data_IF_768042333091
#
_entry.id   IF_768042333091
#
_cell.length_a   1.000
_cell.length_b   1.000
_cell.length_c   1.000
_cell.angle_alpha   90.00
_cell.angle_beta   90.00
_cell.angle_gamma   90.00
#
_symmetry.space_group_name_H-M   'P 1'
#
loop_
_entity.id
_entity.type
_entity.pdbx_description
1 polymer ?
#
# COMPACT_ATOMS: atom_id res chain seq x y z
N UNK A 1 40.61 -28.42 -29.82
CA UNK A 1 39.17 -27.85 -29.68
C UNK A 1 38.10 -28.15 -28.42
N UNK A 2 38.32 -29.54 -28.19
CA UNK A 2 37.57 -29.86 -26.75
C UNK A 2 38.32 -29.39 -25.68
N UNK A 3 39.08 -28.89 -25.16
CA UNK A 3 39.50 -28.22 -23.90
C UNK A 3 38.77 -26.25 -24.18
N UNK A 4 38.75 -25.79 -25.55
CA UNK A 4 38.36 -24.83 -25.77
C UNK A 4 37.17 -24.52 -25.44
N UNK A 5 36.19 -25.77 -25.73
CA UNK A 5 34.73 -25.52 -25.53
C UNK A 5 34.42 -25.65 -24.11
N UNK A 6 35.24 -26.59 -23.12
CA UNK A 6 34.92 -26.63 -21.73
C UNK A 6 35.37 -25.63 -21.07
N UNK A 7 36.35 -24.38 -21.49
CA UNK A 7 36.51 -22.92 -20.84
C UNK A 7 35.83 -22.47 -21.22
N UNK A 8 34.78 -22.55 -22.11
CA UNK A 8 34.27 -21.23 -22.59
C UNK A 8 32.65 -21.42 -22.01
N UNK A 9 32.33 -22.78 -21.66
CA UNK A 9 31.43 -23.29 -21.27
C UNK A 9 31.11 -22.90 -19.36
N UNK A 10 32.70 -22.88 -19.08
CA UNK A 10 32.74 -22.62 -17.64
C UNK A 10 32.27 -20.76 -17.51
N UNK A 11 33.11 -20.47 -18.35
CA UNK A 11 33.13 -18.16 -18.51
C UNK A 11 31.19 -18.26 -18.48
N UNK A 12 30.68 -19.00 -19.40
CA UNK A 12 29.27 -18.64 -19.32
C UNK A 12 28.44 -19.26 -18.09
N UNK A 13 28.60 -19.94 -17.50
CA UNK A 13 27.94 -20.24 -15.85
C UNK A 13 28.53 -19.26 -15.15
N UNK A 14 29.67 -18.54 -14.55
CA UNK A 14 29.32 -17.33 -13.94
C UNK A 14 29.20 -16.26 -14.65
N UNK A 15 28.76 -16.25 -15.98
CA UNK A 15 27.66 -15.23 -16.25
C UNK A 15 25.90 -14.81 -15.42
N UNK A 16 25.60 -16.41 -15.65
CA UNK A 16 24.22 -16.44 -15.11
C UNK A 16 23.92 -16.32 -13.49
N UNK A 17 25.02 -15.60 -12.63
CA UNK A 17 24.83 -15.48 -11.46
C UNK A 17 23.91 -13.90 -11.46
N UNK A 18 23.19 -13.41 -12.20
CA UNK A 18 22.93 -11.73 -11.94
C UNK A 18 21.35 -12.00 -11.71
N UNK A 19 21.13 -13.22 -11.96
CA UNK A 19 19.57 -12.70 -11.36
C UNK A 19 19.30 -13.20 -9.55
N UNK A 20 19.08 -12.15 -8.82
CA UNK A 20 19.35 -11.98 -7.42
C UNK A 20 17.40 -11.43 -7.32
N UNK A 21 16.53 -12.34 -7.30
CA UNK A 21 15.70 -11.72 -6.76
C UNK A 21 15.82 -11.13 -5.69
N UNK A 22 15.47 -10.15 -4.68
CA UNK A 22 15.99 -9.43 -3.59
C UNK A 22 14.85 -10.22 -2.37
N UNK A 23 15.55 -10.91 -1.63
CA UNK A 23 14.52 -11.81 -1.06
C UNK A 23 14.01 -10.92 0.48
N UNK A 24 15.24 -9.56 0.54
CA UNK A 24 14.45 -8.97 1.26
C UNK A 24 13.27 -7.87 1.16
N UNK A 25 13.26 -8.13 -0.56
CA UNK A 25 12.00 -7.06 -0.67
C UNK A 25 10.86 -8.09 -0.53
N UNK A 26 11.03 -9.17 -1.46
CA UNK A 26 9.59 -10.19 -1.31
C UNK A 26 9.22 -9.98 0.29
N UNK A 27 10.26 -10.18 1.31
CA UNK A 27 9.85 -10.56 2.85
C UNK A 27 9.07 -9.27 2.91
N UNK A 28 9.76 -8.18 2.58
CA UNK A 28 9.24 -6.78 3.08
C UNK A 28 7.26 -6.98 2.60
N UNK A 29 7.54 -6.99 0.93
CA UNK A 29 6.30 -6.89 0.62
C UNK A 29 5.13 -7.73 1.00
N UNK A 30 5.61 -9.14 1.32
CA UNK A 30 4.72 -10.25 2.11
C UNK A 30 4.12 -9.57 3.16
N UNK A 31 4.66 -8.88 3.92
CA UNK A 31 4.47 -8.33 5.28
C UNK A 31 3.84 -7.38 5.76
N UNK A 32 4.23 -6.39 4.44
CA UNK A 32 3.48 -4.93 4.20
C UNK A 32 1.70 -5.37 3.89
N UNK A 33 1.77 -6.14 3.26
CA UNK A 33 0.35 -7.12 2.53
C UNK A 33 -0.23 -7.62 3.72
N UNK A 34 0.19 -8.27 4.64
CA UNK A 34 -0.13 -8.69 6.32
C UNK A 34 -0.63 -7.50 7.06
N UNK A 35 0.37 -6.50 7.24
CA UNK A 35 0.06 -4.96 7.70
C UNK A 35 -1.73 -4.25 7.12
N UNK A 36 -1.76 -4.60 5.62
CA UNK A 36 -2.59 -3.96 5.24
C UNK A 36 -4.15 -4.60 5.22
N UNK A 37 -3.83 -6.34 5.48
CA UNK A 37 -4.92 -6.95 6.07
C UNK A 37 -5.22 -6.47 7.13
N UNK A 38 -4.03 -6.66 8.09
CA UNK A 38 -4.85 -6.43 9.65
C UNK A 38 -5.10 -4.74 9.94
N UNK A 39 -4.85 -3.75 9.11
CA UNK A 39 -5.36 -2.34 9.43
C UNK A 39 -6.68 -2.53 8.81
N UNK A 40 -7.18 -3.45 7.63
CA UNK A 40 -8.34 -3.49 6.85
C UNK A 40 -9.59 -3.97 8.26
N UNK A 41 -9.10 -4.88 8.73
CA UNK A 41 -9.91 -5.67 9.94
C UNK A 41 -10.16 -4.76 11.25
N UNK A 42 -9.01 -4.00 11.46
CA UNK A 42 -8.63 -2.97 12.59
C UNK A 42 -9.94 -2.00 12.31
N UNK A 43 -10.34 -1.48 10.85
CA UNK A 43 -11.45 -0.38 10.55
C UNK A 43 -12.35 -0.78 10.31
N UNK A 44 -12.52 -2.10 10.20
CA UNK A 44 -14.00 -3.05 10.00
C UNK A 44 -14.45 -3.59 11.24
N UNK A 45 -14.07 -3.61 12.58
CA UNK A 45 -14.86 -3.80 13.58
C UNK A 45 -15.34 -2.85 14.62
N UNK A 46 -15.81 -2.50 15.28
CA UNK A 46 -17.08 -1.52 16.06
C UNK A 46 -16.94 -1.50 17.54
N UNK A 47 -16.10 -2.69 17.85
CA UNK A 47 -14.90 -2.37 19.23
C UNK A 47 -14.03 -2.24 19.15
N UNK A 48 -13.11 -1.00 20.16
CA UNK A 48 -12.03 -0.14 20.20
C UNK A 48 -10.69 -1.02 20.61
N UNK A 49 -11.39 -2.41 21.28
CA UNK A 49 -10.14 -3.06 22.08
C UNK A 49 -9.78 -4.30 20.72
N UNK A 50 -10.82 -4.31 19.70
CA UNK A 50 -10.36 -5.28 18.95
C UNK A 50 -9.63 -5.08 17.47
N UNK A 51 -10.36 -3.41 17.44
CA UNK A 51 -9.77 -2.70 16.46
C UNK A 51 -7.91 -2.32 17.22
N UNK A 52 -7.37 -2.09 18.47
CA UNK A 52 -6.39 -2.06 18.67
C UNK A 52 -5.56 -3.68 19.08
N UNK A 53 -6.44 -4.42 18.91
CA UNK A 53 -5.65 -5.32 18.85
C UNK A 53 -5.36 -5.72 17.10
N UNK A 54 -5.86 -6.19 16.24
CA UNK A 54 -5.46 -5.62 15.18
C UNK A 54 -4.82 -4.44 14.81
N UNK A 55 -4.81 -3.66 14.93
CA UNK A 55 -3.72 -2.87 14.72
C UNK A 55 -2.15 -2.89 15.17
N UNK A 56 -2.11 -3.59 16.70
CA UNK A 56 -1.01 -4.21 17.07
C UNK A 56 -0.35 -5.29 16.62
N UNK A 57 -0.80 -5.97 16.11
CA UNK A 57 -0.67 -7.12 15.28
C UNK A 57 -0.43 -6.44 13.56
N UNK A 58 -0.91 -5.48 13.03
CA UNK A 58 -0.22 -4.50 12.31
C UNK A 58 1.04 -3.99 12.76
N UNK A 59 1.10 -3.18 13.47
CA UNK A 59 2.61 -2.20 14.02
C UNK A 59 3.54 -3.59 14.36
N UNK A 60 3.13 -4.65 15.32
CA UNK A 60 4.20 -5.64 14.84
C UNK A 60 5.07 -6.57 13.41
N UNK A 61 3.85 -6.30 12.58
CA UNK A 61 4.74 -6.84 11.37
C UNK A 61 5.72 -6.15 10.93
N UNK A 62 5.02 -4.59 10.91
CA UNK A 62 6.16 -3.44 10.50
C UNK A 62 7.60 -3.66 10.98
N UNK A 63 7.41 -3.51 12.36
CA UNK A 63 8.48 -3.43 13.25
C UNK A 63 9.19 -4.81 13.25
N UNK A 64 8.65 -5.99 12.51
CA UNK A 64 9.90 -7.23 12.65
C UNK A 64 10.92 -7.37 11.44
N UNK A 65 10.00 -6.27 10.42
CA UNK A 65 10.18 -6.22 8.97
C UNK A 65 11.10 -5.13 8.54
N UNK A 66 11.05 -4.06 9.38
CA UNK A 66 12.45 -3.01 9.76
C UNK A 66 13.84 -3.53 8.86
N UNK A 67 14.31 -4.39 9.27
CA UNK A 67 15.48 -4.91 8.67
C UNK A 67 15.20 -5.30 7.43
N UNK A 68 14.36 -5.91 6.81
CA UNK A 68 14.17 -6.36 4.95
C UNK A 68 14.06 -5.17 4.52
N UNK A 69 12.69 -4.28 4.84
CA UNK A 69 12.56 -3.25 4.39
C UNK A 69 14.10 -2.13 4.06
N UNK A 70 14.94 -2.17 5.13
CA UNK A 70 16.05 -1.40 4.94
C UNK A 70 16.87 -1.96 4.34
N UNK A 71 17.47 -3.52 4.13
CA UNK A 71 17.64 -4.38 3.21
C UNK A 71 17.22 -4.14 1.89
N UNK A 72 15.94 -4.41 1.35
CA UNK A 72 15.71 -4.15 -0.25
C UNK A 72 15.79 -2.70 -0.62
N UNK A 73 15.82 -1.99 0.09
CA UNK A 73 16.99 -0.32 -0.37
C UNK A 73 15.85 0.48 -0.63
N UNK A 74 14.42 0.13 -0.89
CA UNK A 74 13.17 1.18 -1.43
C UNK A 74 12.89 2.14 -0.45
N UNK A 75 13.76 3.25 -0.48
CA UNK A 75 13.47 4.33 0.34
C UNK A 75 12.05 5.53 0.52
N UNK A 76 11.57 5.30 -0.73
CA UNK A 76 10.06 5.25 -0.75
C UNK A 76 8.78 4.65 -0.02
N UNK A 77 9.23 3.59 -0.11
CA UNK A 77 8.62 2.57 0.73
C UNK A 77 8.98 2.08 1.96
N UNK A 78 10.12 2.70 2.48
CA UNK A 78 10.82 2.57 3.97
C UNK A 78 10.11 3.73 4.61
N UNK A 79 9.82 5.38 3.75
CA UNK A 79 9.62 6.27 4.42
C UNK A 79 7.85 5.77 4.16
N UNK A 80 7.27 5.79 3.77
CA UNK A 80 5.24 5.39 3.97
C UNK A 80 5.32 4.27 4.66
N UNK A 81 5.58 3.36 4.95
CA UNK A 81 5.61 2.94 6.02
C UNK A 81 5.99 3.07 7.14
N UNK A 82 7.01 3.88 7.35
CA UNK A 82 7.44 4.65 8.83
C UNK A 82 6.40 5.66 9.27
N UNK A 83 5.58 6.67 7.83
CA UNK A 83 4.66 7.18 8.68
C UNK A 83 3.20 6.37 8.75
N UNK A 84 2.86 4.97 7.98
CA UNK A 84 1.82 4.34 8.94
C UNK A 84 1.89 3.44 10.19
N UNK A 85 3.42 3.21 10.42
CA UNK A 85 3.88 2.70 11.83
C UNK A 85 3.60 3.57 13.16
N UNK A 86 3.74 5.45 12.40
CA UNK A 86 3.91 5.78 13.76
C UNK A 86 1.78 6.44 13.93
N UNK A 87 1.34 6.01 12.53
CA UNK A 87 -0.17 6.41 12.72
C UNK A 87 -0.95 4.89 13.38
N UNK A 88 -0.03 3.97 13.63
CA UNK A 88 -0.56 2.47 14.54
C UNK A 88 -0.29 2.60 15.40
N UNK A 89 0.91 3.29 15.97
CA UNK A 89 0.77 3.47 17.29
C UNK A 89 0.60 4.45 18.23
N UNK A 90 -0.28 5.36 17.12
CA UNK A 90 -1.10 6.44 17.43
C UNK A 90 -2.88 5.74 17.96
N UNK A 91 -3.01 4.78 16.74
CA UNK A 91 -4.43 4.00 16.93
C UNK A 91 -4.26 2.95 17.99
N UNK A 92 -3.46 3.01 18.38
CA UNK A 92 -3.35 1.36 19.49
C UNK A 92 -3.48 2.60 20.93
N UNK A 93 -3.35 3.49 21.01
CA UNK A 93 -3.65 4.17 22.48
C UNK A 93 -4.81 5.46 21.86
N UNK A 94 -5.29 5.59 21.22
CA UNK A 94 -6.81 6.33 20.66
C UNK A 94 -7.83 5.96 21.74
N UNK A 95 -8.14 7.16 22.31
CA UNK A 95 -9.01 6.71 23.69
C UNK A 95 -10.72 6.38 22.91
N UNK A 96 -11.24 6.78 21.86
CA UNK A 96 -12.24 6.75 21.03
C UNK A 96 -12.02 5.76 20.30
N UNK A 97 -13.28 5.54 19.75
CA UNK A 97 -12.98 4.02 18.33
C UNK A 97 -12.70 5.10 16.86
N UNK A 98 -13.95 6.63 16.89
CA UNK A 98 -13.47 7.33 15.79
C UNK A 98 -11.94 7.48 15.66
N UNK A 99 -11.66 8.46 16.65
CA UNK A 99 -10.10 8.74 16.99
C UNK A 99 -9.54 7.50 16.15
N UNK A 100 -9.39 6.06 16.39
CA UNK A 100 -9.30 5.07 16.29
C UNK A 100 -9.23 5.01 15.07
N UNK A 101 -9.63 4.66 14.25
CA UNK A 101 -10.36 4.75 12.75
C UNK A 101 -10.10 5.44 11.66
N UNK A 102 -9.64 7.14 12.35
CA UNK A 102 -9.01 8.42 11.78
C UNK A 102 -7.84 7.33 11.00
N UNK A 103 -6.69 7.13 12.32
CA UNK A 103 -5.48 7.26 12.68
C UNK A 103 -5.39 5.82 11.45
N UNK A 104 -6.38 4.59 11.61
CA UNK A 104 -6.27 3.46 11.30
C UNK A 104 -6.66 4.08 9.36
N UNK A 105 -7.18 4.56 9.39
CA UNK A 105 -7.20 5.53 7.65
C UNK A 105 -6.01 5.79 6.71
N UNK A 106 -5.15 6.74 8.17
CA UNK A 106 -3.62 7.13 7.36
C UNK A 106 -3.12 6.00 7.22
N UNK A 107 -2.81 4.79 8.63
CA UNK A 107 -1.84 4.19 8.52
C UNK A 107 -2.05 3.33 7.21
N UNK A 108 -3.13 2.84 6.39
CA UNK A 108 -3.49 2.14 5.74
C UNK A 108 -3.38 3.12 4.47
N UNK A 109 -3.45 4.18 3.60
CA UNK A 109 -3.35 5.31 3.18
C UNK A 109 -1.62 4.91 2.88
N UNK A 110 -0.65 4.95 4.24
CA UNK A 110 0.44 4.80 4.01
C UNK A 110 0.95 3.33 3.73
N UNK A 111 0.05 2.41 4.02
CA UNK A 111 0.86 1.20 3.72
C UNK A 111 0.43 0.99 2.09
N UNK A 112 -0.04 1.50 1.74
CA UNK A 112 -0.51 1.20 0.59
C UNK A 112 0.41 1.86 -0.62
N UNK A 113 0.91 2.86 -0.23
CA UNK A 113 1.76 4.07 -0.74
C UNK A 113 2.76 3.02 -0.73
N UNK A 114 3.35 2.52 0.32
CA UNK A 114 4.33 1.76 0.53
C UNK A 114 3.91 0.64 -0.27
N UNK A 115 3.38 0.01 -0.33
CA UNK A 115 2.98 -1.33 -1.50
C UNK A 115 3.52 -0.78 -2.66
N UNK A 116 2.76 0.16 -3.38
CA UNK A 116 3.10 1.03 -4.68
C UNK A 116 4.53 0.75 -4.88
N UNK A 117 5.00 1.52 -3.60
CA UNK A 117 7.10 2.11 -4.14
C UNK A 117 7.84 0.39 -4.06
N UNK A 118 7.25 -0.59 -3.59
CA UNK A 118 7.22 -1.86 -3.58
C UNK A 118 7.25 -2.25 -4.76
N UNK A 119 6.34 -2.45 -5.47
CA UNK A 119 5.95 -3.14 -6.62
C UNK A 119 6.50 -1.95 -7.87
N UNK A 120 6.83 -0.73 -7.51
CA UNK A 120 7.59 -0.33 -8.31
C UNK A 120 8.96 -0.41 -8.32
N UNK A 121 9.64 -0.35 -7.33
CA UNK A 121 10.77 0.08 -7.21
C UNK A 121 11.24 -2.19 -7.55
N UNK A 122 10.62 -3.27 -7.52
CA UNK A 122 10.77 -4.76 -8.13
C UNK A 122 11.07 -4.58 -9.35
N UNK A 123 10.48 -3.71 -9.87
CA UNK A 123 10.15 -3.55 -11.67
C UNK A 123 11.20 -2.85 -12.28
N UNK A 124 12.18 -1.90 -11.41
CA UNK A 124 13.34 -1.16 -11.74
C UNK A 124 14.41 -1.85 -11.23
N UNK A 125 15.00 -2.23 -10.13
CA UNK A 125 15.84 -3.45 -10.29
C UNK A 125 15.69 -4.89 -10.82
N UNK A 126 14.75 -5.28 -11.50
CA UNK A 126 14.92 -6.49 -12.42
C UNK A 126 15.50 -6.17 -13.43
N UNK A 127 16.70 -6.92 -14.07
CA UNK A 127 17.42 -6.93 -14.78
C UNK A 127 17.06 -6.98 -16.57
N UNK A 128 15.97 -6.50 -16.50
CA UNK A 128 14.90 -6.69 -17.72
C UNK A 128 14.92 -5.01 -17.98
N UNK A 129 14.59 -4.50 -17.10
CA UNK A 129 13.86 -2.79 -16.48
C UNK A 129 14.72 -1.85 -18.15
N UNK A 130 13.22 -1.90 -18.86
CA UNK A 130 13.20 -0.84 -19.76
C UNK A 130 14.36 -0.97 -20.92
N UNK A 131 15.38 -1.31 -20.52
CA UNK A 131 16.47 -1.13 -21.76
C UNK A 131 16.97 -1.93 -22.80
N UNK A 132 16.36 -2.77 -22.63
CA UNK A 132 16.21 -3.89 -23.77
C UNK A 132 15.00 -4.00 -24.93
N UNK A 133 13.93 -3.07 -25.18
CA UNK A 133 13.27 -2.85 -25.98
C UNK A 133 13.42 -1.76 -27.12
N UNK A 134 14.98 -1.47 -27.03
CA UNK A 134 15.61 -0.69 -28.65
C UNK A 134 16.13 -1.93 -29.31
N UNK A 135 15.75 -3.62 -29.46
CA UNK A 135 16.54 -4.33 -30.38
C UNK A 135 15.15 -4.49 -31.83
N UNK A 136 15.29 -3.68 -32.91
CA UNK A 136 14.25 -4.27 -33.25
C UNK A 136 14.61 -5.78 -34.50
N UNK A 137 13.64 -6.49 -33.77
CA UNK A 137 13.75 -8.52 -33.76
C UNK A 137 12.20 -8.77 -33.79
N UNK A 138 11.93 -8.67 -35.34
CA UNK A 138 10.43 -9.44 -35.93
C UNK A 138 10.36 -11.07 -35.12
N UNK A 139 9.76 -11.08 -34.07
CA UNK A 139 9.87 -12.06 -33.28
C UNK A 139 8.58 -12.55 -32.90
N UNK A 140 7.69 -13.61 -33.48
CA UNK A 140 6.37 -13.63 -33.40
C UNK A 140 5.26 -13.33 -32.32
N UNK A 141 4.44 -12.77 -32.13
CA UNK A 141 3.33 -12.54 -31.41
C UNK A 141 2.76 -13.65 -30.27
N UNK A 142 3.67 -14.73 -30.10
CA UNK A 142 3.01 -16.03 -29.51
C UNK A 142 3.63 -17.04 -28.16
N UNK A 143 4.18 -15.62 -27.76
CA UNK A 143 5.01 -15.88 -26.17
C UNK A 143 5.11 -14.32 -25.14
N UNK A 144 4.10 -13.56 -25.61
CA UNK A 144 3.75 -12.29 -24.86
C UNK A 144 3.14 -12.87 -23.48
N UNK A 145 3.64 -14.01 -22.78
CA UNK A 145 3.66 -14.16 -21.44
C UNK A 145 4.50 -13.11 -20.23
N UNK A 146 5.12 -12.27 -21.13
CA UNK A 146 6.17 -11.16 -20.15
C UNK A 146 5.40 -10.90 -18.76
N UNK A 147 5.61 -11.03 -17.73
CA UNK A 147 4.80 -10.49 -16.30
C UNK A 147 4.61 -9.31 -16.35
N UNK A 148 2.83 -8.95 -16.70
CA UNK A 148 2.42 -7.63 -17.03
C UNK A 148 2.76 -7.04 -15.74
N UNK A 149 3.44 -5.72 -15.88
CA UNK A 149 3.40 -4.14 -14.51
C UNK A 149 1.76 -4.89 -14.29
N UNK A 150 1.17 -4.30 -12.48
CA UNK A 150 -0.23 -4.21 -12.97
C UNK A 150 -0.46 -3.00 -13.44
N UNK A 151 -1.39 -3.09 -14.86
CA UNK A 151 -1.66 -1.75 -15.14
C UNK A 151 -2.06 -0.76 -13.85
N UNK A 152 -1.75 0.31 -14.06
CA UNK A 152 -2.20 1.42 -12.92
C UNK A 152 -3.65 1.54 -12.08
N UNK A 153 -4.58 0.68 -13.66
CA UNK A 153 -6.12 -0.10 -13.45
C UNK A 153 -6.04 -0.95 -12.02
N UNK A 154 -4.92 -1.92 -12.32
CA UNK A 154 -4.78 -3.11 -11.53
C UNK A 154 -5.02 -2.78 -9.80
N UNK A 155 -4.20 -1.50 -9.48
CA UNK A 155 -3.83 -1.04 -8.59
C UNK A 155 -4.86 0.08 -7.90
N UNK A 156 -5.47 0.55 -8.58
CA UNK A 156 -6.70 1.68 -8.66
C UNK A 156 -7.65 0.15 -7.72
N UNK A 157 -7.70 -0.83 -8.60
CA UNK A 157 -8.81 -1.82 -8.03
C UNK A 157 -8.36 -2.37 -6.60
N UNK A 158 -7.37 -2.45 -6.04
CA UNK A 158 -6.49 -2.88 -5.09
C UNK A 158 -7.23 -2.10 -4.16
N UNK A 159 -7.08 -0.53 -4.56
CA UNK A 159 -7.41 0.25 -3.42
C UNK A 159 -8.70 0.79 -3.38
N UNK A 160 -9.71 0.40 -4.64
CA UNK A 160 -11.30 0.88 -4.41
C UNK A 160 -11.39 -0.93 -3.21
N UNK A 161 -10.83 -1.79 -3.52
CA UNK A 161 -11.19 -3.00 -2.61
C UNK A 161 -11.01 -2.70 -1.27
N UNK A 162 -9.92 -2.01 -0.88
CA UNK A 162 -9.47 -1.71 0.61
C UNK A 162 -10.55 -0.61 0.81
N UNK A 163 -11.19 0.48 0.19
CA UNK A 163 -11.99 1.17 0.62
C UNK A 163 -13.08 1.17 1.10
N UNK A 164 -13.60 -0.33 0.47
CA UNK A 164 -15.21 -1.10 0.84
C UNK A 164 -15.19 -1.55 2.18
N UNK A 165 -13.70 -1.84 2.82
CA UNK A 165 -13.89 -1.53 4.62
C UNK A 165 -13.73 -0.13 5.24
N UNK A 166 -13.95 0.79 4.92
CA UNK A 166 -13.34 2.28 5.21
C UNK A 166 -14.95 2.87 5.20
N UNK A 167 -15.89 2.68 3.32
CA UNK A 167 -17.03 3.24 3.38
C UNK A 167 -18.34 2.56 3.91
N UNK A 168 -17.90 1.06 4.33
CA UNK A 168 -18.83 0.20 5.21
C UNK A 168 -18.59 0.84 6.94
N UNK A 169 -17.43 1.07 7.10
CA UNK A 169 -17.02 1.98 8.54
C UNK A 169 -17.54 3.10 9.06
N UNK A 170 -17.55 3.85 7.69
CA UNK A 170 -18.41 5.53 7.53
C UNK A 170 -19.68 5.41 7.16
N UNK A 171 -20.62 4.30 6.56
CA UNK A 171 -21.72 4.26 6.54
C UNK A 171 -22.32 3.96 8.12
N UNK A 172 -21.55 2.70 8.72
CA UNK A 172 -22.32 2.46 9.78
C UNK A 172 -21.81 3.87 11.04
N UNK A 173 -21.07 4.56 11.15
CA UNK A 173 -20.76 5.88 11.86
C UNK A 173 -22.18 6.48 11.44
N UNK A 174 -21.96 6.91 10.15
CA UNK A 174 -23.25 7.89 9.81
C UNK A 174 -24.79 7.43 10.29
N UNK A 175 -24.92 6.23 10.11
CA UNK A 175 -25.98 5.50 11.25
C UNK A 175 -26.31 5.12 12.55
N UNK A 176 -25.15 5.70 13.11
CA UNK A 176 -25.10 4.96 14.29
C UNK A 176 -24.87 5.70 15.98
N UNK A 177 -24.22 6.74 14.90
CA UNK A 177 -23.52 7.87 16.17
C UNK A 177 -24.37 9.16 15.60
N UNK A 178 -24.64 10.37 16.61
CA UNK A 178 -24.90 11.48 16.82
C UNK A 178 -24.72 12.29 15.85
N UNK A 179 -25.20 12.83 15.17
CA UNK A 179 -24.96 13.44 13.36
C UNK A 179 -23.92 14.84 13.61
N UNK A 180 -23.50 15.80 15.03
CA UNK A 180 -22.66 16.27 14.82
C UNK A 180 -21.09 15.74 15.23
N UNK A 181 -20.95 14.44 15.79
CA UNK A 181 -19.98 13.57 15.79
C UNK A 181 -19.65 12.64 14.57
N UNK A 182 -20.67 12.31 13.54
CA UNK A 182 -20.65 11.71 12.48
C UNK A 182 -19.80 12.42 11.61
N UNK A 183 -20.52 14.05 11.67
CA UNK A 183 -19.98 14.92 10.61
C UNK A 183 -18.44 15.65 10.90
N UNK A 184 -18.34 15.33 12.55
CA UNK A 184 -16.90 15.76 12.84
C UNK A 184 -15.78 14.78 12.07
N UNK A 185 -16.77 13.32 12.34
CA UNK A 185 -15.42 12.28 11.99
C UNK A 185 -15.30 12.26 10.15
N UNK A 186 -16.36 12.43 9.95
CA UNK A 186 -16.40 12.46 8.30
C UNK A 186 -15.53 13.98 7.47
N UNK A 187 -16.06 15.23 8.28
CA UNK A 187 -14.99 16.35 8.24
C UNK A 187 -13.33 16.27 8.47
N UNK A 188 -13.21 15.62 9.11
CA UNK A 188 -11.82 15.36 9.83
C UNK A 188 -11.14 14.51 8.29
N UNK A 189 -11.60 13.04 7.84
CA UNK A 189 -10.90 12.58 6.54
C UNK A 189 -11.31 13.51 5.43
N UNK A 190 -12.06 14.47 5.25
CA UNK A 190 -12.34 15.06 3.93
C UNK A 190 -11.47 15.98 3.71
N UNK A 191 -11.00 16.79 5.17
CA UNK A 191 -9.81 17.52 4.82
C UNK A 191 -8.31 16.87 4.95
N UNK A 192 -8.17 15.97 5.68
CA UNK A 192 -6.95 15.28 5.74
C UNK A 192 -6.65 14.85 4.28
N UNK A 193 -7.88 14.19 3.44
CA UNK A 193 -7.43 14.10 2.00
C UNK A 193 -7.44 15.06 0.83
N UNK A 194 -7.59 16.24 1.42
CA UNK A 194 -7.88 17.99 0.89
C UNK A 194 -6.27 18.03 0.91
N UNK A 195 -6.08 18.03 2.07
CA UNK A 195 -4.53 18.28 2.93
C UNK A 195 -3.36 17.55 1.83
N UNK A 196 -3.59 15.90 1.92
CA UNK A 196 -2.74 15.22 0.98
C UNK A 196 -2.61 15.66 -0.24
N UNK A 197 -3.90 16.04 -0.97
CA UNK A 197 -3.65 15.78 -2.53
C UNK A 197 -2.76 17.47 -2.91
N UNK A 198 -2.89 18.30 -2.15
CA UNK A 198 -1.91 19.24 -2.71
C UNK A 198 -0.15 18.99 -2.49
N UNK A 199 -0.12 17.57 -2.22
CA UNK A 199 1.84 17.62 -1.61
C UNK A 199 2.31 16.96 -3.16
N UNK A 200 2.96 17.56 -3.46
CA UNK A 200 3.43 17.73 -4.79
C UNK A 200 4.17 16.10 -4.97
N UNK A 201 4.72 15.45 -4.55
CA UNK A 201 5.79 14.57 -4.60
C UNK A 201 5.07 12.74 -4.10
N UNK A 202 3.20 13.27 -3.95
CA UNK A 202 2.60 11.97 -3.46
C UNK A 202 2.67 10.71 -4.90
N UNK A 203 2.85 9.42 -4.73
CA UNK A 203 2.54 8.33 -5.19
C UNK A 203 1.28 8.12 -5.75
N UNK A 204 1.55 8.36 -7.15
CA UNK A 204 -0.23 7.93 -8.09
C UNK A 204 -1.57 7.10 -7.15
N UNK A 205 -0.90 6.29 -6.50
CA UNK A 205 -1.61 5.21 -5.61
C UNK A 205 -2.36 6.49 -4.35
N UNK A 206 -1.67 7.17 -3.68
CA UNK A 206 -1.90 7.84 -2.41
C UNK A 206 -2.45 8.96 -3.46
N UNK A 207 -2.84 9.34 -4.39
CA UNK A 207 -3.22 10.44 -4.86
C UNK A 207 -4.58 10.03 -5.52
N UNK A 208 -4.67 8.64 -5.95
CA UNK A 208 -6.03 7.56 -6.26
C UNK A 208 -7.03 7.42 -4.62
N UNK A 209 -5.71 6.91 -3.81
CA UNK A 209 -6.78 6.66 -2.43
C UNK A 209 -7.52 7.93 -1.67
N UNK A 210 -6.91 9.21 -1.88
CA UNK A 210 -6.97 10.34 -1.03
C UNK A 210 -8.20 11.11 -1.86
N UNK A 211 -8.08 11.02 -3.26
CA UNK A 211 -9.29 11.33 -4.20
C UNK A 211 -10.64 10.57 -4.02
N UNK A 212 -10.43 9.25 -3.98
CA UNK A 212 -11.72 8.23 -4.06
C UNK A 212 -12.07 8.25 -2.74
N UNK A 213 -11.30 8.05 -1.39
CA UNK A 213 -11.70 8.60 0.28
C UNK A 213 -12.33 10.01 0.19
N UNK A 214 -11.64 11.09 0.08
CA UNK A 214 -12.44 12.35 -0.10
C UNK A 214 -13.92 12.28 -1.19
N UNK A 215 -14.32 11.65 -1.55
CA UNK A 215 -15.24 11.38 -2.87
C UNK A 215 -16.70 10.05 -2.02
N UNK A 216 -15.91 9.21 -1.37
CA UNK A 216 -16.82 8.43 -0.26
C UNK A 216 -17.05 9.42 0.63
N UNK A 217 -16.03 10.55 1.76
CA UNK A 217 -16.42 10.70 2.74
C UNK A 217 -17.20 12.07 1.85
N UNK A 218 -17.60 12.42 1.32
CA UNK A 218 -18.21 13.97 0.34
C UNK A 218 -20.02 13.85 0.43
N UNK A 219 -19.93 12.34 -0.02
CA UNK A 219 -21.32 11.24 -0.25
C UNK A 219 -21.76 11.69 1.19
N UNK A 220 -20.90 10.92 2.04
CA UNK A 220 -21.40 11.04 3.57
C UNK A 220 -21.63 12.07 4.01
N UNK A 221 -20.85 13.09 3.84
CA UNK A 221 -20.97 14.72 4.47
C UNK A 221 -22.54 15.17 3.93
N UNK A 222 -22.91 14.88 2.36
CA UNK A 222 -24.46 15.45 1.93
C UNK A 222 -25.04 14.82 3.02
N UNK A 223 -25.26 13.67 2.87
CA UNK A 223 -26.23 12.87 3.56
C UNK A 223 -26.56 13.56 4.99
N UNK A 224 -25.35 13.99 5.97
CA UNK A 224 -25.54 14.23 6.99
C UNK A 224 -25.92 15.67 7.14
N UNK A 225 -25.98 16.21 5.75
CA UNK A 225 -26.69 18.12 5.97
C UNK A 225 -28.22 17.41 6.19
N UNK A 226 -28.60 16.66 5.69
CA UNK A 226 -29.87 16.72 6.24
C UNK A 226 -30.40 16.23 8.19
N UNK A 227 -29.60 16.02 8.29
CA UNK A 227 -29.42 15.64 10.13
C UNK A 227 -28.94 16.55 11.06
N UNK A 228 -30.01 17.27 11.36
CA UNK A 228 -29.84 18.33 12.26
C UNK A 228 -29.28 17.93 13.80
#
# INVERSE_FOLDING_TARGET
>A
MKKYYSVSIIVLVFFFSSFKVDKACEYAGSNINYVKKQTEKAIAVDDINQARYFAYKALNAIEKSKKQLKECGCEYAAESIAEGLANLKLATKATSLNGTRILLNRALENTLGGIESLEEHELHDSQYGSDLLAMNTVVSEEKKMAMKKPGKKDFERKIDISLEKYRASLNEIVNSVDCSEARAFAQNIYTHCEQQLLIQNLTEGKKYYNLRTKEITAEALEKLNECK
#
